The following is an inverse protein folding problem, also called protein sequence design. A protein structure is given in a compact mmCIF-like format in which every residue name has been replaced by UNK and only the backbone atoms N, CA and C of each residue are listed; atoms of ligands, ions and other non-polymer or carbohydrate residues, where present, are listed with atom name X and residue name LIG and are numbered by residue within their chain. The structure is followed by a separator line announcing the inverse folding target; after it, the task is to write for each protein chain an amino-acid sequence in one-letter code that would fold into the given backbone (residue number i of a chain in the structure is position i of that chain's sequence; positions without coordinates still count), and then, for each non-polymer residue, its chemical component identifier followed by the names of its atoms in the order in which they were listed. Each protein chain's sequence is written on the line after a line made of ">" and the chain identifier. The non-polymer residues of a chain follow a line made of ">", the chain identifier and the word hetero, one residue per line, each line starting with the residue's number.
data_IF_616620591802
#
_entry.id   IF_616620591802
#
_cell.length_a   1.000
_cell.length_b   1.000
_cell.length_c   1.000
_cell.angle_alpha   90.00
_cell.angle_beta   90.00
_cell.angle_gamma   90.00
#
_symmetry.space_group_name_H-M   'P 1'
#
loop_
_entity.id
_entity.type
_entity.pdbx_description
1 polymer ?
#
# COMPACT_ATOMS: atom_id res chain seq x y z
N UNK A 1 -7.88 -9.84 23.31
CA UNK A 1 -8.63 -8.78 22.25
C UNK A 1 -8.72 -9.41 21.08
N UNK A 2 -9.57 -9.94 20.01
CA UNK A 2 -9.30 -10.45 18.92
C UNK A 2 -9.01 -8.95 17.77
N UNK A 3 -7.91 -8.95 17.17
CA UNK A 3 -7.57 -8.01 15.98
C UNK A 3 -8.81 -7.59 15.21
N UNK A 4 -9.25 -6.65 14.71
CA UNK A 4 -9.91 -6.01 13.63
C UNK A 4 -9.59 -6.20 12.61
N UNK A 5 -10.35 -6.78 11.73
CA UNK A 5 -9.45 -6.89 10.43
C UNK A 5 -10.59 -6.80 9.02
N UNK A 6 -10.18 -6.13 8.19
CA UNK A 6 -11.19 -6.25 6.95
C UNK A 6 -10.29 -7.00 5.32
N UNK A 7 -11.62 -7.65 5.10
CA UNK A 7 -10.93 -8.36 3.93
C UNK A 7 -11.01 -7.30 2.25
N UNK A 8 -9.74 -7.93 1.54
CA UNK A 8 -9.20 -7.10 0.38
C UNK A 8 -9.92 -8.25 -0.57
N UNK A 9 -9.84 -7.85 -1.67
CA UNK A 9 -10.14 -8.99 -2.77
C UNK A 9 -10.03 -7.98 -4.18
N UNK A 10 -9.15 -8.48 -4.97
CA UNK A 10 -8.94 -7.86 -6.28
C UNK A 10 -10.30 -8.02 -6.91
N UNK A 11 -10.86 -7.01 -8.20
CA UNK A 11 -11.85 -6.51 -8.70
C UNK A 11 -12.08 -8.26 -9.28
N UNK A 12 -11.56 -8.70 -9.94
CA UNK A 12 -12.43 -10.42 -10.46
C UNK A 12 -12.23 -11.26 -9.47
N UNK A 13 -12.14 -10.70 -7.80
CA UNK A 13 -12.29 -12.28 -6.91
C UNK A 13 -11.03 -12.86 -6.60
N UNK A 14 -10.17 -13.48 -7.85
CA UNK A 14 -9.12 -14.50 -7.22
C UNK A 14 -7.99 -13.95 -7.25
N UNK A 15 -7.70 -13.04 -6.22
CA UNK A 15 -7.35 -12.91 -4.62
C UNK A 15 -7.99 -12.34 -3.76
N UNK A 16 -7.74 -12.64 -2.84
CA UNK A 16 -8.51 -12.60 -1.17
C UNK A 16 -7.19 -12.48 -0.31
N UNK A 17 -7.45 -11.27 0.52
CA UNK A 17 -6.12 -11.20 1.83
C UNK A 17 -7.39 -10.92 2.97
N UNK A 18 -6.78 -10.97 3.66
CA UNK A 18 -6.95 -10.35 5.10
C UNK A 18 -6.33 -9.34 5.52
N UNK A 19 -7.10 -7.99 6.18
CA UNK A 19 -5.84 -6.93 6.60
C UNK A 19 -5.82 -6.70 8.20
N UNK A 20 -5.06 -6.51 9.23
CA UNK A 20 -4.91 -6.29 10.37
C UNK A 20 -5.44 -4.80 10.53
N UNK A 21 -6.39 -4.36 11.29
CA UNK A 21 -6.40 -3.04 11.41
C UNK A 21 -5.94 -2.14 13.07
N UNK A 22 -5.42 -3.20 13.57
CA UNK A 22 -5.03 -3.00 14.67
C UNK A 22 -3.45 -2.24 14.71
N UNK A 23 -3.47 -0.85 15.04
CA UNK A 23 -1.89 0.17 14.47
C UNK A 23 -2.60 0.33 13.31
N UNK A 24 -3.28 0.40 12.65
CA UNK A 24 -3.50 1.21 11.32
C UNK A 24 -3.48 2.47 11.50
N UNK A 25 -3.00 3.11 10.44
CA UNK A 25 -2.97 4.44 10.32
C UNK A 25 -3.70 5.01 8.86
N UNK A 26 -5.17 5.36 8.05
CA UNK A 26 -5.46 5.61 7.15
C UNK A 26 -5.31 7.21 7.07
N UNK A 27 -4.53 7.23 5.70
CA UNK A 27 -4.00 8.38 5.20
C UNK A 27 -4.73 8.70 3.64
N UNK A 28 -5.01 9.52 3.22
CA UNK A 28 -4.52 10.29 1.77
C UNK A 28 -3.33 10.59 1.12
N UNK A 29 -2.72 9.78 0.03
CA UNK A 29 -1.76 10.00 -0.30
C UNK A 29 -1.58 11.08 -1.89
N UNK A 30 -1.16 12.35 -2.54
CA UNK A 30 -1.66 12.57 -3.76
C UNK A 30 -0.46 12.65 -3.95
N UNK A 31 0.95 12.15 -3.92
CA UNK A 31 2.27 12.87 -5.01
C UNK A 31 1.63 11.91 -5.96
N UNK A 32 2.73 12.16 -6.81
CA UNK A 32 2.85 12.20 -8.44
C UNK A 32 3.10 10.64 -8.76
N UNK A 33 3.80 9.91 -7.30
CA UNK A 33 4.24 8.58 -7.52
C UNK A 33 3.01 7.49 -7.75
N UNK A 34 2.50 7.85 -6.39
CA UNK A 34 0.91 7.32 -6.20
C UNK A 34 -0.30 7.55 -7.48
N UNK A 35 0.04 8.88 -7.37
CA UNK A 35 -1.14 8.74 -9.20
C UNK A 35 -0.15 7.99 -10.82
N UNK A 36 0.66 8.12 -10.67
CA UNK A 36 1.31 7.26 -11.61
C UNK A 36 1.04 5.94 -11.58
N UNK A 37 1.37 5.18 -10.45
CA UNK A 37 0.96 3.80 -10.08
C UNK A 37 -0.58 3.75 -10.85
N UNK A 38 -1.25 4.12 -10.10
CA UNK A 38 -2.92 4.17 -9.79
C UNK A 38 -3.13 3.99 -12.02
N UNK A 39 -2.33 5.16 -12.29
CA UNK A 39 -2.78 5.58 -13.80
C UNK A 39 -2.31 4.30 -14.82
N UNK A 40 -1.05 3.50 -14.79
CA UNK A 40 -0.10 3.11 -14.99
C UNK A 40 -1.32 1.28 -14.91
N UNK A 41 -1.50 1.24 -13.89
CA UNK A 41 -2.57 -0.33 -13.45
C UNK A 41 -4.02 0.43 -14.41
N UNK A 42 -4.15 1.38 -15.01
CA UNK A 42 -5.66 1.67 -15.82
C UNK A 42 -7.13 1.94 -14.38
N UNK A 43 -6.44 2.33 -13.28
CA UNK A 43 -7.46 2.68 -11.88
C UNK A 43 -6.94 4.01 -11.76
N UNK A 44 -6.54 5.17 -12.48
CA UNK A 44 -6.74 6.51 -12.74
C UNK A 44 -8.00 7.08 -11.93
N UNK A 45 -9.23 6.30 -12.26
CA UNK A 45 -10.74 6.36 -11.84
C UNK A 45 -10.97 6.40 -10.41
N UNK A 46 -9.68 5.80 -9.52
CA UNK A 46 -10.13 5.09 -8.03
C UNK A 46 -9.41 6.24 -7.32
N UNK A 47 -8.54 7.31 -7.90
CA UNK A 47 -8.02 8.18 -7.34
C UNK A 47 -9.20 9.84 -6.66
N UNK A 48 -9.02 10.18 -5.33
CA UNK A 48 -10.01 11.23 -5.30
C UNK A 48 -9.78 12.21 -6.15
N UNK A 49 -11.12 13.52 -5.79
CA UNK A 49 -10.66 14.46 -7.27
C UNK A 49 -9.68 15.60 -7.32
N UNK A 50 -8.94 15.12 -6.61
CA UNK A 50 -7.45 15.89 -6.15
C UNK A 50 -6.59 14.74 -6.58
N UNK A 51 -6.34 13.87 -7.01
CA UNK A 51 -5.57 12.92 -7.64
C UNK A 51 -4.90 12.11 -6.28
N UNK A 52 -5.62 11.83 -5.05
CA UNK A 52 -5.63 11.16 -3.73
C UNK A 52 -5.63 9.68 -3.88
N UNK A 53 -4.60 8.70 -3.70
CA UNK A 53 -4.82 7.88 -2.81
C UNK A 53 -5.05 7.34 -1.88
N UNK A 54 -6.38 6.42 -1.10
CA UNK A 54 -6.79 6.07 0.00
C UNK A 54 -5.71 4.97 0.34
N UNK A 55 -5.05 5.12 1.79
CA UNK A 55 -4.04 4.28 2.38
C UNK A 55 -4.10 3.81 3.58
N UNK A 56 -4.57 2.62 3.88
CA UNK A 56 -3.81 2.13 5.05
C UNK A 56 -2.53 2.13 5.36
N UNK A 57 -1.97 2.88 5.85
CA UNK A 57 -0.73 2.60 6.59
C UNK A 57 -0.30 1.33 7.46
N UNK A 58 0.35 0.35 7.88
CA UNK A 58 0.56 -0.60 8.28
C UNK A 58 1.77 -1.80 8.18
N UNK A 59 1.73 -2.55 8.67
CA UNK A 59 3.23 -3.38 8.54
C UNK A 59 3.10 -4.70 7.58
N UNK A 60 3.70 -5.26 7.08
CA UNK A 60 3.86 -6.64 6.28
C UNK A 60 2.93 -7.42 7.02
N UNK A 61 3.40 -7.66 8.26
CA UNK A 61 2.77 -8.62 9.16
C UNK A 61 1.62 -8.89 9.39
N UNK A 62 0.43 -7.71 8.95
CA UNK A 62 -1.00 -6.87 8.77
C UNK A 62 -1.62 -7.35 7.67
N UNK A 63 -0.63 -8.02 6.76
CA UNK A 63 -1.14 -8.65 5.40
C UNK A 63 -1.51 -10.55 5.45
N UNK A 64 -2.35 -11.00 5.32
CA UNK A 64 -2.14 -12.58 5.30
C UNK A 64 -2.93 -12.89 4.08
N UNK A 65 -2.30 -13.75 2.87
CA UNK A 65 -3.01 -13.82 1.37
C UNK A 65 -4.17 -14.97 1.92
N UNK A 66 -4.91 -15.44 1.62
CA UNK A 66 -6.18 -16.42 1.90
C UNK A 66 -6.38 -17.06 0.54
N UNK A 67 -6.39 -16.46 -0.85
CA UNK A 67 -6.46 -16.72 -1.44
C UNK A 67 -5.85 -16.24 -3.38
N UNK A 68 -5.48 -16.74 -4.08
CA UNK A 68 -4.80 -16.55 -5.09
C UNK A 68 -3.29 -15.75 -5.06
N UNK A 69 -2.83 -16.41 -4.12
CA UNK A 69 -0.85 -15.55 -4.10
C UNK A 69 -0.24 -15.31 -5.43
N UNK A 70 -0.56 -16.77 -5.85
CA UNK A 70 -0.02 -17.03 -7.58
C UNK A 70 0.07 -15.63 -9.03
N UNK A 71 -1.54 -15.38 -8.12
CA UNK A 71 -1.40 -13.72 -8.88
C UNK A 71 -1.00 -12.70 -8.30
N UNK A 72 -0.38 -13.06 -7.49
CA UNK A 72 0.05 -11.65 -6.80
C UNK A 72 1.47 -11.17 -7.67
N UNK A 73 1.51 -9.74 -8.30
CA UNK A 73 2.46 -9.06 -9.17
C UNK A 73 2.92 -8.10 -8.60
N UNK A 74 4.48 -7.68 -8.76
CA UNK A 74 5.20 -6.50 -8.47
C UNK A 74 6.16 -5.74 -9.53
N UNK A 75 5.72 -4.52 -8.84
CA UNK A 75 6.45 -3.54 -9.62
C UNK A 75 6.62 -2.47 -9.62
N UNK A 76 7.67 -1.70 -10.28
CA UNK A 76 8.34 -0.21 -9.49
C UNK A 76 8.59 1.17 -10.81
N UNK A 77 8.19 1.79 -10.23
CA UNK A 77 8.42 3.18 -10.95
C UNK A 77 9.70 3.55 -11.40
N UNK A 78 10.71 3.19 -10.62
CA UNK A 78 11.99 3.40 -10.74
C UNK A 78 12.56 2.02 -9.73
N UNK A 79 13.86 2.06 -10.50
CA UNK A 79 14.85 1.22 -10.00
C UNK A 79 14.93 1.28 -8.38
N UNK A 80 14.82 2.51 -7.32
CA UNK A 80 14.72 2.49 -5.69
C UNK A 80 13.44 2.84 -4.82
N UNK A 81 12.58 3.21 -6.18
CA UNK A 81 11.40 3.51 -5.56
C UNK A 81 10.51 2.24 -4.88
N UNK A 82 9.75 2.06 -3.78
CA UNK A 82 9.10 1.18 -3.30
C UNK A 82 8.51 0.26 -4.17
N UNK A 83 8.80 -1.10 -4.11
CA UNK A 83 7.58 -2.08 -4.15
C UNK A 83 6.08 -2.11 -4.33
N UNK A 84 5.55 -2.13 -5.91
CA UNK A 84 4.30 -1.73 -5.64
C UNK A 84 3.33 -3.24 -6.19
N UNK A 85 2.98 -3.82 -5.05
CA UNK A 85 1.99 -4.84 -5.40
C UNK A 85 0.67 -4.82 -5.83
N UNK A 86 0.36 -5.95 -7.04
CA UNK A 86 -1.03 -5.31 -7.53
C UNK A 86 -1.61 -6.90 -7.83
N UNK A 87 -2.87 -7.46 -7.95
CA UNK A 87 -3.46 -8.49 -8.46
C UNK A 87 -3.44 -8.48 -10.09
N UNK A 88 -2.28 -9.46 -10.34
CA UNK A 88 -1.66 -9.90 -11.80
C UNK A 88 -3.00 -10.03 -12.53
N UNK A 89 -3.74 -11.04 -12.10
CA UNK A 89 -5.26 -11.20 -12.73
C UNK A 89 -6.01 -10.33 -13.46
N UNK A 90 -6.18 -8.86 -12.84
CA UNK A 90 -7.16 -8.02 -13.20
C UNK A 90 -6.38 -6.60 -13.06
N UNK A 91 -5.23 -6.54 -12.37
CA UNK A 91 -4.58 -5.07 -12.64
C UNK A 91 -5.12 -4.25 -10.91
N UNK A 92 -6.38 -4.66 -10.23
CA UNK A 92 -6.27 -4.46 -9.41
C UNK A 92 -5.04 -3.93 -8.39
N UNK A 93 -4.70 -2.45 -7.54
CA UNK A 93 -3.74 -2.41 -7.31
C UNK A 93 -4.13 -2.87 -5.67
N UNK A 94 -2.62 -3.68 -5.00
CA UNK A 94 -2.82 -3.94 -3.01
C UNK A 94 -2.06 -3.33 -2.43
N UNK A 95 -0.71 -3.46 -2.28
CA UNK A 95 -0.04 -2.70 -1.47
C UNK A 95 1.04 -2.19 -2.02
N UNK A 96 1.60 -1.13 -1.30
CA UNK A 96 3.02 -0.38 -1.48
C UNK A 96 3.76 -1.07 -0.31
N UNK A 97 5.56 -1.52 -0.37
CA UNK A 97 6.05 -2.03 0.43
C UNK A 97 7.22 -1.23 0.37
N UNK A 98 7.95 -1.07 1.53
CA UNK A 98 9.55 -0.91 1.26
C UNK A 98 10.20 -2.17 0.12
N UNK A 99 11.88 -1.53 -0.41
CA UNK A 99 12.30 -2.39 -1.35
C UNK A 99 12.46 -3.40 -0.78
N UNK A 100 13.02 -3.61 0.89
CA UNK A 100 13.69 -4.39 1.75
C UNK A 100 12.66 -5.06 2.44
N UNK A 101 12.57 -6.32 2.87
CA UNK A 101 11.62 -7.45 4.10
C UNK A 101 12.12 -6.27 5.63
N UNK A 102 13.42 -5.49 6.18
CA UNK A 102 14.33 -5.39 6.96
C UNK A 102 13.21 -4.14 7.35
N UNK A 103 12.80 -3.06 6.44
CA UNK A 103 11.65 -2.31 6.43
C UNK A 103 10.04 -2.33 7.02
N UNK A 104 9.40 -2.82 8.04
CA UNK A 104 8.25 -3.67 7.33
C UNK A 104 7.15 -2.90 7.13
N UNK A 105 7.00 -1.89 6.55
CA UNK A 105 6.02 -0.69 5.61
C UNK A 105 5.15 -1.48 4.76
N UNK A 106 3.51 -1.24 4.92
CA UNK A 106 2.96 -1.98 3.96
C UNK A 106 1.91 -0.54 4.15
N UNK A 107 1.64 0.17 3.09
CA UNK A 107 0.43 0.82 2.60
C UNK A 107 -0.44 0.33 1.68
N UNK A 108 -1.64 -0.25 2.22
CA UNK A 108 -2.55 -1.23 1.50
C UNK A 108 -3.45 0.30 0.98
N UNK A 109 -3.71 0.30 -0.55
CA UNK A 109 -4.56 0.48 -1.24
C UNK A 109 -6.46 0.25 -0.62
N UNK A 110 -6.65 0.99 -0.09
CA UNK A 110 -7.96 1.10 0.58
C UNK A 110 -8.97 0.77 0.09
N UNK A 111 -9.27 1.12 -1.29
CA UNK A 111 -10.18 1.04 -2.46
C UNK A 111 -10.95 -0.28 -2.28
N UNK A 112 -10.37 -1.58 -2.23
CA UNK A 112 -11.30 -3.12 -2.35
C UNK A 112 -10.99 -3.47 -0.41
N UNK A 113 -10.99 -2.38 0.24
CA UNK A 113 -11.37 -2.99 1.70
C UNK A 113 -12.31 -2.77 2.40
N UNK A 114 -13.34 -4.42 2.79
CA UNK A 114 -14.23 -3.99 3.34
C UNK A 114 -14.13 -4.96 4.72
N UNK A 115 -15.52 -4.73 5.39
CA UNK A 115 -16.33 -3.32 5.43
C UNK A 115 -15.47 -1.88 5.63
N UNK A 116 -15.90 -0.69 4.50
CA UNK A 116 -15.14 0.33 4.92
C UNK A 116 -15.30 0.76 6.02
N UNK A 117 -16.64 0.83 6.84
CA UNK A 117 -16.42 2.02 8.34
C UNK A 117 -15.80 0.71 9.70
N UNK A 118 -15.08 -0.01 9.26
CA UNK A 118 -14.29 -0.45 9.97
C UNK A 118 -12.89 0.02 9.96
N UNK A 119 -12.29 0.74 9.18
CA UNK A 119 -11.10 1.63 8.99
C UNK A 119 -11.27 2.66 9.78
N UNK A 120 -9.74 3.05 10.49
CA UNK A 120 -9.72 4.02 11.20
C UNK A 120 -9.63 5.51 10.48
N UNK A 121 -10.22 6.44 11.10
CA UNK A 121 -10.84 8.07 11.05
C UNK A 121 -9.04 8.45 9.90
N UNK A 122 -9.81 9.36 8.49
CA UNK A 122 -8.72 9.70 7.85
C UNK A 122 -7.66 10.97 9.14
N UNK A 123 -6.58 10.14 9.34
CA UNK A 123 -5.54 10.89 10.13
C UNK A 123 -4.52 12.16 8.88
N UNK A 124 -4.66 12.03 7.94
CA UNK A 124 -3.96 12.81 7.57
C UNK A 124 -4.11 13.08 5.66
N UNK A 125 -4.41 13.84 5.11
CA UNK A 125 -3.95 13.49 3.74
C UNK A 125 -2.22 14.25 3.08
N UNK A 126 -1.71 13.95 1.95
CA UNK A 126 0.14 14.05 2.05
C UNK A 126 0.30 14.56 0.88
N UNK A 127 1.36 15.22 0.62
CA UNK A 127 1.75 15.83 -0.45
C UNK A 127 0.61 16.34 -1.54
N UNK A 128 -0.68 17.11 -0.65
CA UNK A 128 -1.79 17.10 -1.41
C UNK A 128 -1.40 19.11 -1.50
N UNK A 129 -1.36 19.61 -2.97
CA UNK A 129 -1.22 21.00 -2.88
C UNK A 129 -2.51 22.09 -2.65
N UNK A 130 -3.69 21.29 -2.26
CA UNK A 130 -4.64 21.61 -1.72
C UNK A 130 -4.63 21.97 -0.31
N UNK A 131 -3.75 20.78 0.65
CA UNK A 131 -4.51 20.85 1.96
C UNK A 131 -4.04 22.46 2.56
N UNK A 132 -4.58 22.58 3.35
CA UNK A 132 -4.64 23.73 4.19
C UNK A 132 -3.14 23.47 5.30
N UNK A 133 -2.30 24.53 5.45
CA UNK A 133 -0.86 24.29 6.27
C UNK A 133 -1.07 23.54 7.23
N UNK A 134 -2.31 24.17 8.50
CA UNK A 134 -2.46 23.51 9.55
C UNK A 134 -2.29 21.87 9.65
N UNK A 135 -2.16 21.13 8.40
CA UNK A 135 -2.36 19.76 7.94
C UNK A 135 -0.64 19.45 8.56
N UNK A 136 0.02 20.03 8.60
CA UNK A 136 1.66 19.99 8.76
C UNK A 136 1.29 18.95 10.07
N UNK A 137 0.77 19.16 11.32
CA UNK A 137 1.38 18.88 12.60
C UNK A 137 0.21 17.25 12.27
N UNK A 138 -1.01 17.01 11.66
CA UNK A 138 -1.28 16.16 11.20
C UNK A 138 -0.21 15.02 10.69
N UNK A 139 -0.13 15.49 9.28
CA UNK A 139 1.12 14.54 8.71
C UNK A 139 2.12 14.15 9.51
N UNK A 140 2.88 14.67 10.74
CA UNK A 140 3.70 14.56 11.33
C UNK A 140 3.35 13.46 12.26
N UNK A 141 2.44 13.50 12.62
CA UNK A 141 1.82 12.53 13.64
C UNK A 141 1.12 10.75 13.27
N UNK A 142 0.97 11.51 11.96
CA UNK A 142 0.58 9.78 11.43
C UNK A 142 1.65 9.17 10.93
N UNK A 143 2.85 10.32 10.20
CA UNK A 143 4.32 9.45 10.24
C UNK A 143 5.11 8.69 11.76
N UNK A 144 4.79 9.99 12.51
CA UNK A 144 5.59 8.89 13.72
C UNK A 144 4.83 7.78 14.24
N UNK A 145 3.63 8.14 14.52
CA UNK A 145 3.05 7.04 14.41
C UNK A 145 2.72 5.88 14.08
N UNK A 146 3.08 5.62 12.51
CA UNK A 146 3.47 4.59 11.69
C UNK A 146 4.63 3.98 11.90
N UNK A 147 5.62 4.81 12.19
CA UNK A 147 7.47 4.42 11.95
C UNK A 147 7.45 3.93 13.13
N UNK A 148 6.88 4.09 14.42
CA UNK A 148 6.78 3.61 15.85
C UNK A 148 6.10 1.84 15.43
N UNK A 149 5.13 1.80 14.86
CA UNK A 149 4.18 0.63 14.61
C UNK A 149 5.68 -0.21 13.47
N UNK A 150 6.32 0.45 12.83
CA UNK A 150 7.05 -0.30 11.66
C UNK A 150 7.85 -0.69 12.50
N UNK A 151 8.64 -0.04 13.36
CA UNK A 151 10.33 0.01 14.43
C UNK A 151 9.03 -1.61 15.46
N UNK A 152 8.42 -1.68 15.64
CA UNK A 152 8.13 -2.56 16.62
C UNK A 152 7.72 -4.00 15.76
N UNK A 153 7.31 -3.93 14.64
CA UNK A 153 7.17 -4.83 14.03
C UNK A 153 8.35 -5.51 13.60
N UNK A 154 9.39 -4.75 13.65
CA UNK A 154 10.92 -4.93 13.61
C UNK A 154 12.05 -5.63 14.73
N UNK A 155 11.59 -5.05 15.45
CA UNK A 155 12.64 -5.62 16.69
C UNK A 155 11.40 -6.89 17.26
N UNK A 156 10.76 -7.13 17.46
CA UNK A 156 9.61 -8.34 17.30
C UNK A 156 9.88 -9.29 16.52
N UNK A 157 10.48 -9.19 15.41
CA UNK A 157 10.81 -10.47 14.44
C UNK A 157 9.29 -10.83 13.40
N UNK A 158 8.26 -10.41 13.41
CA UNK A 158 6.79 -10.10 13.19
C UNK A 158 6.34 -10.25 11.50
N UNK A 159 7.04 -9.46 11.13
CA UNK A 159 7.82 -8.93 9.86
C UNK A 159 8.50 -9.90 8.88
N UNK A 160 9.00 -11.09 9.50
CA UNK A 160 8.83 -12.36 8.90
C UNK A 160 7.72 -13.20 8.30
N UNK A 161 6.70 -12.61 8.86
CA UNK A 161 5.22 -13.60 8.52
C UNK A 161 4.79 -12.46 7.53
N UNK A 162 5.09 -12.82 6.31
CA UNK A 162 4.60 -11.77 5.47
C UNK A 162 4.41 -12.59 3.65
N UNK A 163 3.79 -11.98 3.14
CA UNK A 163 2.83 -12.54 1.68
C UNK A 163 3.99 -11.93 0.80
N UNK A 164 4.74 -11.00 0.88
CA UNK A 164 5.68 -10.10 0.05
C UNK A 164 6.94 -10.80 -0.08
N UNK A 165 7.31 -11.36 0.72
CA UNK A 165 9.15 -11.81 0.82
C UNK A 165 9.27 -12.83 1.31
N UNK A 166 9.91 -13.86 0.39
CA UNK A 166 10.44 -15.46 0.42
C UNK A 166 10.89 -15.42 2.65
N UNK A 167 11.70 -16.66 2.69
CA UNK A 167 12.34 -16.65 3.80
C UNK A 167 14.05 -16.11 3.77
N UNK A 168 14.57 -15.89 2.24
CA UNK A 168 15.49 -15.07 1.99
C UNK A 168 16.06 -13.88 1.66
N UNK A 169 14.31 -13.16 1.78
CA UNK A 169 14.05 -11.71 1.81
C UNK A 169 14.43 -11.33 0.52
N UNK A 170 13.72 -12.44 -0.80
CA UNK A 170 13.87 -12.05 -2.40
C UNK A 170 12.06 -12.08 -2.34
N UNK A 171 11.60 -11.02 -2.87
CA UNK A 171 9.93 -10.44 -2.99
C UNK A 171 9.63 -11.83 -4.47
N UNK A 172 8.56 -12.19 -3.38
CA UNK A 172 7.85 -13.38 -4.03
C UNK A 172 7.18 -13.15 -5.77
N UNK A 173 7.14 -11.93 -5.92
CA UNK A 173 7.40 -11.79 -7.31
C UNK A 173 8.33 -10.75 -7.59
N UNK A 174 9.02 -10.91 -8.46
CA UNK A 174 10.33 -10.20 -9.26
C UNK A 174 9.76 -8.75 -9.77
N UNK A 175 9.79 -7.98 -9.12
CA UNK A 175 9.57 -6.80 -9.76
C UNK A 175 9.75 -6.19 -10.72
N UNK A 176 8.73 -5.97 -12.12
CA UNK A 176 9.16 -5.54 -12.94
C UNK A 176 9.42 -4.13 -12.83
N UNK A 177 10.51 -3.29 -13.13
CA UNK A 177 11.03 -1.81 -13.20
C UNK A 177 10.41 -1.39 -14.57
N UNK A 178 9.16 0.18 -14.31
CA UNK A 178 8.92 0.29 -15.74
C UNK A 178 9.96 1.10 -16.59
N UNK A 179 10.12 0.95 -17.70
CA UNK A 179 11.04 1.76 -18.37
C UNK A 179 10.75 2.94 -18.47
N UNK A 180 11.12 3.57 -20.04
CA UNK A 180 11.65 5.26 -20.39
C UNK A 180 9.53 5.62 -20.46
N UNK A 181 9.18 4.81 -21.36
CA UNK A 181 8.15 4.98 -22.26
C UNK A 181 6.90 4.75 -21.18
N UNK A 182 6.58 3.87 -20.58
CA UNK A 182 5.50 3.41 -19.49
C UNK A 182 5.66 4.27 -18.56
N UNK A 183 6.99 4.80 -17.78
CA UNK A 183 7.10 5.63 -17.07
C UNK A 183 6.62 7.35 -16.85
N UNK A 184 7.13 7.48 -18.41
CA UNK A 184 6.57 8.42 -19.03
C UNK A 184 5.03 8.74 -18.90
N UNK A 185 4.70 7.81 -19.89
CA UNK A 185 2.84 7.66 -19.80
C UNK A 185 2.68 7.78 -18.65
N UNK A 186 2.44 6.97 -17.44
CA UNK A 186 2.19 6.93 -16.05
C UNK A 186 2.60 8.57 -15.36
N UNK A 187 3.37 9.09 -15.94
CA UNK A 187 2.96 10.60 -15.11
C UNK A 187 2.17 11.74 -15.81
N UNK A 188 1.96 11.25 -17.10
CA UNK A 188 1.55 12.79 -17.97
C UNK A 188 0.02 13.11 -18.00
N UNK A 189 -1.04 12.29 -16.36
CA UNK A 189 -1.97 12.67 -16.71
C UNK A 189 -2.54 13.17 -15.65
#
# INVERSE_FOLDING_TARGET
>A
MTDRTCDWRCDCGKMHARIGLSKGTRIVCACKDCQAHARHLGRGDRMDARGGTDLLLTTVDRVEMLEGQEHLQSLRLTKKGPIRWYAGCCGTPFVNSAGTPGVPHAGVIAWNLTPRDALPPLAARMMDKGSPKSGALAVVGAIVRHLSHVAGARLSGRYKATPFFDAKGAPVSAPKVLDEAERRAAYLG
#
